data_IF_377708746915
#
_entry.id   IF_377708746915
#
_cell.length_a   1.000
_cell.length_b   1.000
_cell.length_c   1.000
_cell.angle_alpha   90.00
_cell.angle_beta   90.00
_cell.angle_gamma   90.00
#
_symmetry.space_group_name_H-M   'P 1'
#
loop_
_entity.id
_entity.type
_entity.pdbx_description
1 polymer ?
#
# COMPACT_ATOMS: atom_id res chain seq x y z
N UNK A 1 -48.24 49.11 4.42
CA UNK A 1 -46.94 49.22 4.56
C UNK A 1 -46.44 47.72 3.77
N UNK A 2 -46.06 47.28 2.93
CA UNK A 2 -45.78 46.37 2.00
C UNK A 2 -44.75 45.96 2.14
N UNK A 3 -44.39 44.19 2.52
CA UNK A 3 -43.29 43.17 2.96
C UNK A 3 -43.32 43.25 1.88
N UNK A 4 -42.00 43.03 1.63
CA UNK A 4 -40.99 43.00 0.54
C UNK A 4 -40.13 41.55 0.85
N UNK A 5 -40.85 40.09 0.41
CA UNK A 5 -39.96 38.72 0.79
C UNK A 5 -38.82 38.86 -0.27
N UNK A 6 -37.61 38.81 0.09
CA UNK A 6 -36.64 38.25 -0.88
C UNK A 6 -36.20 37.25 -0.55
N UNK A 7 -36.31 36.18 -1.68
CA UNK A 7 -36.30 35.00 -1.77
C UNK A 7 -34.72 34.89 -2.78
N UNK A 8 -34.18 33.72 -1.82
CA UNK A 8 -32.70 33.82 -2.27
C UNK A 8 -32.76 31.99 -2.73
N UNK A 9 -32.35 32.19 -4.18
CA UNK A 9 -32.39 31.29 -4.73
C UNK A 9 -30.80 30.69 -4.34
N UNK A 10 -30.88 29.46 -3.47
CA UNK A 10 -29.61 28.72 -3.87
C UNK A 10 -29.33 27.93 -5.45
N UNK A 11 -28.51 28.08 -6.28
CA UNK A 11 -27.93 27.36 -6.97
C UNK A 11 -26.95 26.28 -6.42
N UNK A 12 -28.03 25.80 -6.20
CA UNK A 12 -26.90 23.93 -6.00
C UNK A 12 -26.05 23.73 -7.73
N UNK A 13 -25.02 23.94 -7.09
CA UNK A 13 -24.10 23.61 -8.66
C UNK A 13 -23.76 22.00 -8.10
N UNK A 14 -24.45 21.22 -8.60
CA UNK A 14 -24.40 20.08 -8.76
C UNK A 14 -23.17 19.82 -9.70
N UNK A 15 -21.86 19.44 -8.96
CA UNK A 15 -20.75 19.10 -9.57
C UNK A 15 -21.32 17.63 -9.95
N UNK A 16 -21.56 17.71 -11.28
CA UNK A 16 -21.17 16.29 -12.40
C UNK A 16 -20.04 15.69 -11.63
N UNK A 17 -19.54 14.85 -11.19
CA UNK A 17 -18.65 13.90 -11.06
C UNK A 17 -18.54 13.39 -11.86
N UNK A 18 -17.89 13.59 -13.74
CA UNK A 18 -18.33 12.56 -14.63
C UNK A 18 -17.74 11.27 -13.91
N UNK A 19 -18.69 10.54 -13.64
CA UNK A 19 -18.76 8.94 -13.26
C UNK A 19 -16.83 8.94 -13.86
N UNK A 20 -16.14 7.95 -12.57
CA UNK A 20 -14.74 7.62 -13.15
C UNK A 20 -14.81 6.39 -13.65
N UNK A 21 -14.91 6.28 -15.14
CA UNK A 21 -15.27 5.24 -15.90
C UNK A 21 -13.97 4.82 -16.48
N UNK A 22 -13.76 3.50 -16.36
CA UNK A 22 -13.08 2.17 -15.88
C UNK A 22 -13.44 1.28 -16.70
N UNK A 23 -13.39 0.86 -18.04
CA UNK A 23 -14.39 -0.33 -18.35
C UNK A 23 -13.31 -1.18 -19.30
N UNK A 24 -14.04 -2.41 -19.62
CA UNK A 24 -13.34 -3.48 -20.77
C UNK A 24 -13.49 -5.02 -19.91
N UNK A 25 -12.90 -5.66 -20.47
CA UNK A 25 -12.74 -7.11 -20.14
C UNK A 25 -10.87 -7.48 -19.61
N UNK A 26 -10.51 -8.17 -19.26
CA UNK A 26 -9.20 -9.15 -19.05
C UNK A 26 -9.20 -10.51 -18.84
N UNK A 27 -8.71 -11.43 -19.85
CA UNK A 27 -9.13 -12.56 -19.41
C UNK A 27 -7.75 -13.43 -19.29
N UNK A 28 -7.29 -14.15 -18.13
CA UNK A 28 -6.38 -14.72 -18.33
C UNK A 28 -6.02 -16.28 -17.60
N UNK A 29 -6.39 -17.24 -18.60
CA UNK A 29 -6.59 -18.47 -18.67
C UNK A 29 -8.35 -18.85 -17.97
N UNK A 30 -8.52 -19.10 -16.88
CA UNK A 30 -9.64 -19.29 -16.42
C UNK A 30 -10.22 -17.96 -15.82
N UNK A 31 -9.76 -16.87 -15.32
CA UNK A 31 -9.72 -15.64 -14.81
C UNK A 31 -10.48 -14.94 -15.59
N UNK A 32 -11.53 -14.14 -15.23
CA UNK A 32 -12.15 -12.97 -16.28
C UNK A 32 -12.26 -11.88 -15.29
N UNK A 33 -11.81 -10.76 -15.43
CA UNK A 33 -11.61 -9.36 -14.89
C UNK A 33 -12.47 -7.83 -15.59
N UNK A 34 -13.02 -7.68 -14.62
CA UNK A 34 -14.28 -6.28 -14.88
C UNK A 34 -13.53 -5.73 -13.93
N UNK A 35 -13.30 -3.85 -14.39
CA UNK A 35 -12.98 -3.20 -13.46
C UNK A 35 -14.77 -2.76 -12.89
N UNK A 36 -14.15 -2.65 -11.31
CA UNK A 36 -15.44 -1.93 -10.49
C UNK A 36 -15.14 -0.74 -10.48
N UNK A 37 -13.73 -0.49 -9.94
CA UNK A 37 -13.03 0.56 -9.59
C UNK A 37 -11.78 1.01 -10.54
N UNK A 38 -11.28 2.21 -10.01
CA UNK A 38 -10.28 2.80 -10.59
C UNK A 38 -9.98 3.83 -10.21
N UNK A 39 -8.79 4.52 -10.38
CA UNK A 39 -7.88 5.44 -9.86
C UNK A 39 -6.11 5.95 -10.31
N UNK A 40 -6.04 6.76 -11.08
CA UNK A 40 -5.15 6.89 -11.11
C UNK A 40 -3.76 7.87 -10.77
N UNK A 41 -2.42 7.40 -10.64
CA UNK A 41 -1.44 8.43 -10.10
C UNK A 41 0.11 8.08 -10.60
N UNK A 42 1.19 9.04 -10.53
CA UNK A 42 2.14 9.46 -10.96
C UNK A 42 2.83 8.20 -10.33
N UNK A 43 3.69 7.60 -10.59
CA UNK A 43 4.90 6.80 -10.01
C UNK A 43 6.34 7.28 -10.53
N UNK A 44 7.26 7.23 -9.54
CA UNK A 44 8.58 7.30 -9.60
C UNK A 44 9.25 6.03 -10.88
N UNK A 45 9.93 6.82 -12.12
CA UNK A 45 10.42 5.46 -12.73
C UNK A 45 12.05 5.89 -12.62
N UNK A 46 12.61 5.11 -13.37
CA UNK A 46 14.39 5.02 -13.57
C UNK A 46 14.83 6.32 -13.64
N UNK A 47 13.85 7.45 -14.67
CA UNK A 47 14.01 8.66 -15.12
C UNK A 47 13.06 9.55 -13.92
N UNK A 48 13.86 10.14 -12.96
CA UNK A 48 12.98 10.97 -12.56
C UNK A 48 12.09 12.17 -13.04
N UNK A 49 12.77 12.94 -14.15
CA UNK A 49 12.02 13.63 -14.51
C UNK A 49 10.67 13.52 -15.46
N UNK A 50 10.93 11.75 -15.74
CA UNK A 50 9.74 11.36 -16.66
C UNK A 50 9.08 10.28 -15.19
N UNK A 51 8.03 11.22 -14.74
CA UNK A 51 7.65 9.85 -13.76
C UNK A 51 6.56 9.22 -14.63
N UNK A 52 5.76 8.23 -14.13
CA UNK A 52 5.26 7.06 -14.77
C UNK A 52 3.93 7.33 -14.44
N UNK A 53 2.97 7.24 -15.75
CA UNK A 53 1.74 7.44 -15.08
C UNK A 53 0.86 5.82 -15.25
N UNK A 54 0.60 5.82 -13.86
CA UNK A 54 -0.08 4.21 -13.57
C UNK A 54 -1.74 4.82 -13.18
N UNK A 55 -2.66 3.84 -14.43
CA UNK A 55 -3.86 3.52 -14.26
C UNK A 55 -4.06 2.54 -12.83
N UNK A 56 -4.64 2.38 -11.86
CA UNK A 56 -5.29 1.30 -11.52
C UNK A 56 -6.22 0.97 -11.84
N UNK A 57 -7.02 -0.06 -12.26
CA UNK A 57 -8.60 -0.78 -12.41
C UNK A 57 -8.27 -2.08 -11.30
N UNK A 58 -9.47 -1.97 -10.27
CA UNK A 58 -9.27 -3.25 -9.56
C UNK A 58 -11.35 -3.75 -9.98
N UNK A 59 -11.36 -5.06 -9.51
CA UNK A 59 -12.62 -5.60 -9.58
C UNK A 59 -13.25 -5.68 -8.12
N UNK A 60 -13.18 -4.34 -7.08
CA UNK A 60 -13.53 -4.36 -5.62
C UNK A 60 -13.28 -2.62 -6.17
N UNK A 61 -14.02 -1.94 -4.71
CA UNK A 61 -14.10 -0.75 -4.14
C UNK A 61 -12.70 -0.56 -3.44
N UNK A 62 -12.36 0.63 -3.80
CA UNK A 62 -10.82 0.87 -3.78
C UNK A 62 -10.59 1.84 -2.69
N UNK A 63 -10.25 1.73 -1.33
CA UNK A 63 -10.05 2.67 0.08
C UNK A 63 -8.86 3.19 -0.75
N UNK A 64 -8.98 4.88 -1.34
CA UNK A 64 -8.19 5.80 -2.29
C UNK A 64 -7.36 6.45 -1.13
N UNK A 65 -8.09 6.53 0.42
CA UNK A 65 -7.00 6.56 1.65
C UNK A 65 -6.23 6.25 1.98
N UNK A 66 -6.34 4.85 2.19
CA UNK A 66 -5.73 3.95 2.48
C UNK A 66 -4.58 3.59 1.55
N UNK A 67 -5.07 4.04 0.34
CA UNK A 67 -3.37 3.36 -0.76
C UNK A 67 -2.59 4.75 -0.95
N UNK A 68 -3.56 5.82 -1.07
CA UNK A 68 -2.90 7.32 -1.02
C UNK A 68 -1.90 7.87 0.34
N UNK A 69 -2.48 7.45 1.41
CA UNK A 69 -1.50 7.40 2.15
C UNK A 69 -1.01 6.28 2.82
N UNK A 70 -0.60 5.36 1.97
CA UNK A 70 0.52 4.35 2.60
C UNK A 70 1.81 4.68 1.87
N UNK A 71 3.23 4.25 2.41
CA UNK A 71 4.38 4.44 2.55
C UNK A 71 4.33 3.62 0.85
N UNK A 72 3.54 2.41 0.41
CA UNK A 72 3.75 1.29 -0.65
C UNK A 72 2.04 1.49 -0.94
N UNK A 73 2.26 2.55 -2.38
CA UNK A 73 0.71 1.80 -2.45
C UNK A 73 0.42 1.00 -3.38
N UNK A 74 0.82 -0.06 -4.15
CA UNK A 74 1.15 -1.17 -4.92
C UNK A 74 0.95 -2.09 -3.40
N UNK A 75 1.61 -1.94 -2.54
CA UNK A 75 1.39 -2.88 -1.34
C UNK A 75 -0.02 -2.73 -0.34
N UNK A 76 -0.60 -1.48 -0.38
CA UNK A 76 -1.23 -1.23 0.13
C UNK A 76 -2.71 -1.78 -0.64
N UNK A 77 -2.65 -1.78 -1.84
CA UNK A 77 -3.78 -2.43 -2.71
C UNK A 77 -3.94 -3.83 -2.92
N UNK A 78 -2.52 -4.80 -2.60
CA UNK A 78 -2.54 -6.21 -1.94
C UNK A 78 -3.30 -6.62 -1.25
N UNK A 79 -3.28 -5.42 -0.03
CA UNK A 79 -3.57 -5.90 1.07
C UNK A 79 -5.09 -6.26 0.70
N UNK A 80 -5.89 -4.94 -0.02
CA UNK A 80 -7.32 -4.52 0.05
C UNK A 80 -8.24 -6.03 -0.93
N UNK A 81 -7.12 -6.54 -2.07
CA UNK A 81 -7.62 -7.36 -3.09
C UNK A 81 -7.08 -8.44 -1.93
N UNK A 82 -6.78 -9.07 -1.27
CA UNK A 82 -6.52 -10.06 -0.33
C UNK A 82 -7.21 -10.25 0.59
N UNK A 83 -8.11 -9.20 1.13
CA UNK A 83 -9.68 -8.96 1.87
C UNK A 83 -11.00 -9.24 1.46
N UNK A 84 -10.45 -9.25 -0.20
CA UNK A 84 -11.65 -8.91 -0.49
C UNK A 84 -11.80 -10.71 -1.05
N UNK A 85 -13.42 -11.36 -1.53
CA UNK A 85 -13.22 -12.34 -2.11
C UNK A 85 -13.09 -12.62 -3.71
N UNK A 86 -12.39 -13.08 -3.69
CA UNK A 86 -11.50 -13.15 -5.40
C UNK A 86 -11.46 -11.53 -6.20
N UNK A 87 -10.55 -10.89 -4.62
CA UNK A 87 -10.02 -9.45 -5.44
C UNK A 87 -8.86 -9.74 -6.12
N UNK A 88 -9.20 -8.75 -7.55
CA UNK A 88 -7.65 -8.47 -8.23
C UNK A 88 -8.00 -7.27 -8.72
N UNK A 89 -6.48 -6.50 -8.99
CA UNK A 89 -6.53 -5.54 -9.18
C UNK A 89 -5.08 -5.84 -11.18
N UNK A 90 -5.42 -4.71 -12.14
CA UNK A 90 -4.39 -4.47 -12.74
C UNK A 90 -3.99 -3.25 -12.75
N UNK A 91 -2.38 -3.45 -12.95
CA UNK A 91 -1.71 -1.69 -12.99
C UNK A 91 -1.57 -1.68 -14.42
N UNK A 92 -2.46 -0.59 -15.33
CA UNK A 92 -1.98 -0.25 -16.63
C UNK A 92 -0.74 0.96 -16.57
N UNK A 93 0.17 0.81 -17.29
CA UNK A 93 1.19 1.73 -17.01
C UNK A 93 1.05 2.72 -18.71
N UNK A 94 1.15 3.77 -18.38
CA UNK A 94 1.22 4.74 -19.99
C UNK A 94 2.46 5.02 -20.27
N UNK A 95 3.12 4.09 -21.39
CA UNK A 95 4.33 4.32 -21.30
C UNK A 95 4.56 5.30 -22.45
N UNK A 96 3.89 5.09 -23.53
CA UNK A 96 3.76 6.31 -24.62
C UNK A 96 2.23 6.93 -25.18
N UNK A 97 1.60 7.63 -26.05
CA UNK A 97 0.62 7.33 -26.77
C UNK A 97 0.13 6.39 -27.39
N UNK A 98 1.24 5.40 -27.74
CA UNK A 98 0.90 4.36 -28.36
C UNK A 98 0.96 2.95 -27.94
N UNK A 99 1.70 3.38 -26.89
CA UNK A 99 2.05 1.85 -26.07
C UNK A 99 1.55 1.83 -24.40
N UNK A 100 0.68 0.61 -23.89
CA UNK A 100 1.04 0.71 -22.89
C UNK A 100 1.55 -0.65 -22.19
N UNK A 101 1.44 -0.69 -20.83
CA UNK A 101 1.75 -1.57 -19.86
C UNK A 101 0.94 -2.51 -19.26
N UNK A 102 1.14 -3.84 -18.65
CA UNK A 102 0.14 -4.13 -17.88
C UNK A 102 0.59 -5.19 -17.12
N UNK A 103 0.32 -5.49 -15.85
CA UNK A 103 1.00 -5.69 -14.59
C UNK A 103 -0.37 -6.22 -13.42
N UNK A 104 -0.40 -7.70 -13.65
CA UNK A 104 -2.09 -8.32 -12.73
C UNK A 104 -1.34 -8.76 -11.88
N UNK A 105 -2.21 -8.49 -10.19
CA UNK A 105 -2.29 -8.95 -9.20
C UNK A 105 -3.92 -9.96 -9.34
N UNK A 106 -3.60 -11.09 -8.90
CA UNK A 106 -4.55 -12.03 -9.46
C UNK A 106 -5.07 -12.96 -7.94
N UNK A 107 -5.88 -12.59 -7.35
CA UNK A 107 -5.47 -12.97 -5.82
C UNK A 107 -6.06 -15.21 -5.32
N UNK A 108 -7.52 -15.15 -6.90
CA UNK A 108 -7.94 -16.16 -6.67
C UNK A 108 -6.67 -17.27 -6.66
N UNK A 109 -5.42 -17.05 -7.74
CA UNK A 109 -4.61 -17.96 -8.05
C UNK A 109 -3.81 -18.00 -7.69
N UNK A 110 -3.92 -16.86 -6.47
CA UNK A 110 -1.91 -16.25 -6.19
C UNK A 110 -0.81 -16.21 -7.17
N UNK A 111 -1.20 -15.73 -7.93
CA UNK A 111 -0.37 -14.93 -9.14
C UNK A 111 -0.17 -13.46 -9.40
N UNK A 112 1.21 -13.50 -9.43
CA UNK A 112 1.56 -11.93 -9.53
C UNK A 112 1.77 -11.79 -11.09
N UNK A 113 1.84 -10.98 -11.90
CA UNK A 113 1.95 -11.03 -13.17
C UNK A 113 2.66 -9.88 -14.24
N UNK A 114 3.27 -9.76 -14.10
CA UNK A 114 4.32 -8.94 -15.18
C UNK A 114 4.05 -9.44 -16.87
N UNK A 115 3.24 -8.55 -17.20
CA UNK A 115 2.95 -8.85 -19.12
C UNK A 115 4.35 -8.46 -19.84
N UNK A 116 3.58 -7.47 -20.64
CA UNK A 116 4.92 -6.51 -21.79
C UNK A 116 4.43 -4.96 -21.23
N UNK A 117 5.21 -4.01 -22.09
CA UNK A 117 4.97 -2.98 -22.43
C UNK A 117 4.68 -2.28 -23.46
N UNK A 118 4.30 -3.12 -24.46
CA UNK A 118 4.15 -3.05 -25.79
C UNK A 118 2.97 -3.34 -26.18
N UNK A 119 2.12 -3.30 -25.28
CA UNK A 119 0.92 -3.57 -25.83
C UNK A 119 0.03 -1.97 -26.33
N UNK A 120 -0.76 -2.62 -27.82
CA UNK A 120 -1.64 -0.66 -28.58
C UNK A 120 -2.47 0.15 -27.41
N UNK A 121 -1.65 0.78 -27.47
CA UNK A 121 -2.77 2.05 -26.79
C UNK A 121 -3.42 3.16 -27.50
N UNK A 122 -4.86 3.83 -27.06
CA UNK A 122 -5.30 4.38 -28.28
C UNK A 122 -5.68 5.54 -27.23
N UNK A 123 -5.65 7.10 -27.90
CA UNK A 123 -6.62 8.27 -27.54
C UNK A 123 -6.07 8.44 -26.21
N UNK A 124 -4.56 8.08 -25.64
CA UNK A 124 -3.94 8.78 -24.39
C UNK A 124 -3.46 10.00 -24.43
N UNK A 125 -4.43 10.32 -23.71
CA UNK A 125 -4.15 11.85 -22.76
C UNK A 125 -4.20 11.67 -21.25
N UNK A 126 -2.45 12.35 -21.15
CA UNK A 126 -2.46 12.77 -19.56
C UNK A 126 -2.26 13.93 -19.32
N UNK A 127 -3.07 14.44 -18.23
CA UNK A 127 -3.22 16.16 -18.12
C UNK A 127 -2.80 16.02 -16.24
N UNK A 128 -2.33 17.18 -16.22
CA UNK A 128 -2.14 17.42 -14.55
C UNK A 128 -3.39 16.96 -13.54
N UNK A 129 -4.92 16.67 -13.78
CA UNK A 129 -5.63 16.31 -13.00
C UNK A 129 -6.35 15.07 -13.58
N UNK A 130 -6.14 14.45 -14.84
CA UNK A 130 -6.96 13.52 -15.52
C UNK A 130 -6.04 12.71 -16.74
N UNK A 131 -6.28 11.50 -16.60
CA UNK A 131 -5.75 9.98 -17.83
C UNK A 131 -7.04 9.74 -18.39
N UNK A 132 -6.66 9.36 -19.11
CA UNK A 132 -7.59 9.11 -20.33
C UNK A 132 -7.31 8.61 -21.64
N UNK A 133 -7.51 6.70 -21.93
CA UNK A 133 -7.22 6.39 -23.17
C UNK A 133 -7.55 5.12 -23.37
N UNK A 134 -6.88 4.15 -23.93
CA UNK A 134 -7.35 2.62 -24.35
C UNK A 134 -5.95 2.00 -23.92
N UNK A 135 -5.95 0.36 -23.64
CA UNK A 135 -4.77 -0.21 -23.68
C UNK A 135 -5.91 -1.86 -24.17
N UNK A 136 -5.14 -2.36 -25.17
CA UNK A 136 -5.58 -3.64 -25.54
C UNK A 136 -4.57 -4.66 -26.60
N UNK A 137 -4.88 -6.02 -25.89
CA UNK A 137 -4.19 -6.94 -27.48
C UNK A 137 -4.84 -6.84 -28.14
N UNK A 138 -3.88 -7.19 -29.46
CA UNK A 138 -4.67 -7.11 -30.82
C UNK A 138 -5.02 -8.47 -30.95
N UNK A 139 -4.60 -9.44 -30.27
CA UNK A 139 -5.14 -10.99 -30.36
C UNK A 139 -5.07 -11.27 -29.18
N UNK A 140 -5.62 -12.63 -28.79
CA UNK A 140 -4.97 -13.46 -27.76
C UNK A 140 -3.89 -14.10 -27.68
N UNK A 141 -2.50 -13.43 -26.29
CA UNK A 141 -1.42 -13.76 -25.77
C UNK A 141 -1.48 -15.00 -25.27
N UNK A 142 -0.23 -15.53 -25.09
CA UNK A 142 0.12 -16.49 -24.28
C UNK A 142 1.25 -16.23 -23.27
N UNK A 143 0.78 -16.52 -22.34
CA UNK A 143 1.59 -17.00 -21.01
C UNK A 143 2.14 -18.27 -20.21
N UNK A 144 2.72 -19.02 -20.45
CA UNK A 144 3.11 -20.43 -20.01
C UNK A 144 1.88 -20.78 -20.61
N UNK A 145 0.93 -22.18 -20.35
CA UNK A 145 -0.10 -22.90 -20.32
C UNK A 145 -1.23 -22.00 -20.79
N UNK A 146 -1.09 -20.40 -20.02
CA UNK A 146 -2.23 -19.87 -20.44
C UNK A 146 -2.23 -19.11 -21.09
N UNK A 147 -3.95 -18.32 -21.57
CA UNK A 147 -3.91 -17.88 -22.83
C UNK A 147 -4.41 -16.39 -21.86
N UNK A 148 -4.20 -15.29 -22.82
CA UNK A 148 -4.56 -14.35 -22.13
C UNK A 148 -4.94 -13.00 -22.93
N UNK A 149 -6.06 -12.14 -22.81
CA UNK A 149 -6.40 -10.97 -23.85
C UNK A 149 -6.88 -10.31 -22.88
N UNK A 150 -7.08 -8.46 -23.25
CA UNK A 150 -7.53 -7.67 -22.86
C UNK A 150 -8.20 -6.50 -23.46
N UNK A 151 -9.18 -5.95 -22.94
CA UNK A 151 -9.42 -5.00 -23.87
C UNK A 151 -9.79 -3.60 -22.71
N UNK A 152 -9.00 -2.38 -22.24
CA UNK A 152 -9.28 -1.71 -21.42
C UNK A 152 -9.50 -0.38 -21.78
N UNK A 153 -10.46 0.72 -21.38
CA UNK A 153 -10.35 1.71 -21.38
C UNK A 153 -10.66 2.60 -20.27
N UNK A 154 -10.40 3.57 -20.08
CA UNK A 154 -10.26 4.71 -18.75
C UNK A 154 -10.09 5.76 -19.17
N UNK A 155 -11.17 6.62 -18.38
CA UNK A 155 -10.87 8.08 -17.86
C UNK A 155 -11.24 8.01 -16.93
N UNK A 156 -9.82 8.87 -15.77
CA UNK A 156 -10.03 8.70 -14.37
C UNK A 156 -9.10 9.40 -14.19
N UNK A 157 -9.45 10.01 -12.84
CA UNK A 157 -8.44 11.64 -11.72
C UNK A 157 -7.50 11.09 -11.58
N UNK A 158 -6.51 11.88 -12.08
CA UNK A 158 -4.88 11.71 -11.44
C UNK A 158 -4.70 12.29 -10.57
N UNK A 159 -4.64 11.18 -9.40
CA UNK A 159 -4.44 11.60 -7.77
C UNK A 159 -3.04 11.60 -7.69
N UNK A 160 -3.01 13.01 -6.93
CA UNK A 160 -1.16 13.48 -6.52
C UNK A 160 -1.29 12.11 -5.49
N UNK A 161 -0.45 11.66 -5.55
CA UNK A 161 0.42 10.86 -4.12
C UNK A 161 1.44 11.70 -3.89
N UNK A 162 1.53 12.02 -2.35
CA UNK A 162 2.72 12.71 -1.75
C UNK A 162 4.19 11.58 -1.44
N UNK A 163 5.09 11.54 -2.05
CA UNK A 163 6.57 11.15 -1.90
C UNK A 163 6.50 10.70 -0.30
N UNK A 164 7.00 9.26 0.64
CA UNK A 164 7.05 9.51 1.66
C UNK A 164 8.83 10.60 2.08
N UNK A 165 8.27 10.85 3.28
CA UNK A 165 9.61 11.34 3.58
C UNK A 165 10.71 10.67 4.29
N UNK A 166 11.55 10.74 4.00
CA UNK A 166 13.14 9.71 4.48
C UNK A 166 13.28 10.59 5.48
N UNK A 167 13.49 9.42 6.50
CA UNK A 167 13.57 9.37 8.25
C UNK A 167 15.65 9.55 8.33
N UNK A 168 16.24 10.30 9.13
CA UNK A 168 17.53 10.29 9.32
C UNK A 168 17.99 8.88 10.42
N UNK A 169 18.94 8.74 10.36
CA UNK A 169 19.64 7.86 11.38
C UNK A 169 19.04 7.83 12.63
N UNK A 170 18.42 6.73 13.76
CA UNK A 170 17.67 6.94 14.85
C UNK A 170 16.11 6.87 13.81
N UNK A 171 15.38 6.80 13.01
CA UNK A 171 14.22 6.67 12.49
C UNK A 171 12.99 7.68 13.48
N UNK A 172 14.21 8.83 13.71
CA UNK A 172 12.98 10.03 14.22
C UNK A 172 12.54 9.12 15.51
N UNK A 173 10.94 9.73 16.02
CA UNK A 173 9.87 9.33 17.01
C UNK A 173 9.32 7.72 16.67
N UNK A 174 9.52 7.58 15.70
CA UNK A 174 9.04 5.83 15.19
C UNK A 174 10.05 5.19 15.62
N UNK A 175 11.48 5.13 15.34
CA UNK A 175 12.52 4.59 15.58
C UNK A 175 12.70 4.42 17.15
N UNK A 176 12.56 5.55 18.03
CA UNK A 176 12.75 5.86 19.14
C UNK A 176 11.78 5.07 19.74
N UNK A 177 10.85 4.85 19.08
CA UNK A 177 9.43 3.90 20.10
C UNK A 177 9.76 2.91 20.40
N UNK A 178 10.19 2.20 18.75
CA UNK A 178 11.12 0.59 18.58
C UNK A 178 11.64 0.21 19.53
N UNK A 179 12.95 1.19 19.13
CA UNK A 179 14.21 0.79 20.14
C UNK A 179 13.50 0.67 21.88
N UNK A 180 12.66 1.02 21.89
CA UNK A 180 12.04 1.40 23.72
C UNK A 180 11.16 0.44 24.13
N UNK A 181 10.53 -0.14 22.60
CA UNK A 181 9.81 -1.42 22.96
C UNK A 181 11.01 -2.54 23.02
N UNK A 182 11.96 -2.75 22.37
CA UNK A 182 12.98 -4.05 22.16
C UNK A 182 13.86 -3.83 23.11
N UNK A 183 13.95 -2.80 23.98
CA UNK A 183 14.50 -2.73 25.14
C UNK A 183 13.48 -3.07 26.76
N UNK A 184 12.23 -2.97 26.45
CA UNK A 184 11.33 -3.19 27.29
C UNK A 184 10.96 -4.49 27.55
N UNK A 185 11.25 -5.00 26.29
CA UNK A 185 10.82 -6.41 26.21
C UNK A 185 12.42 -7.61 26.97
N UNK A 186 13.34 -7.11 26.55
CA UNK A 186 14.91 -7.30 27.35
C UNK A 186 14.65 -7.16 28.51
N UNK A 187 14.10 -6.42 29.03
CA UNK A 187 13.69 -5.83 30.61
C UNK A 187 12.70 -6.98 31.47
N UNK A 188 11.75 -7.51 30.71
CA UNK A 188 10.71 -7.78 30.94
C UNK A 188 9.26 -6.75 31.60
N UNK A 189 9.84 -5.33 31.24
CA UNK A 189 9.26 -4.26 31.46
C UNK A 189 7.76 -4.62 31.22
N UNK A 190 6.96 -4.93 31.68
CA UNK A 190 5.09 -5.10 31.32
C UNK A 190 4.61 -3.66 31.28
N UNK A 191 4.83 -2.93 32.11
CA UNK A 191 4.55 -1.76 31.36
C UNK A 191 4.53 -0.66 30.20
N UNK A 192 6.05 -0.72 30.22
CA UNK A 192 6.23 -0.29 29.17
C UNK A 192 5.92 -1.09 27.72
N UNK A 193 6.23 -2.14 27.71
CA UNK A 193 5.94 -3.28 26.43
C UNK A 193 4.37 -3.31 25.71
N UNK A 194 3.74 -3.90 26.87
CA UNK A 194 1.91 -3.38 26.51
C UNK A 194 1.70 -2.40 25.62
N UNK A 195 2.18 -1.06 25.91
CA UNK A 195 1.77 -0.14 25.10
C UNK A 195 2.15 -0.02 24.06
N UNK A 196 3.63 -0.88 23.70
CA UNK A 196 3.74 -0.51 22.32
C UNK A 196 3.37 -1.81 21.30
N UNK A 197 3.06 -2.95 21.54
CA UNK A 197 3.23 -4.43 21.21
C UNK A 197 1.69 -4.15 20.55
N UNK A 198 1.86 -4.66 18.99
CA UNK A 198 0.76 -5.22 18.11
C UNK A 198 -0.37 -5.46 19.37
N UNK A 199 -1.35 -5.16 18.94
CA UNK A 199 -2.79 -5.18 19.84
C UNK A 199 -2.81 -6.85 19.90
N UNK A 200 -2.56 -7.66 18.64
CA UNK A 200 -2.77 -9.13 18.98
C UNK A 200 -1.68 -10.01 19.72
N UNK A 201 -0.74 -9.17 19.94
CA UNK A 201 0.67 -9.59 20.80
C UNK A 201 0.48 -9.70 22.58
N UNK A 202 -0.66 -8.13 22.79
CA UNK A 202 -0.90 -8.18 23.92
C UNK A 202 -1.96 -8.95 24.70
N UNK A 203 -1.96 -9.58 25.42
CA UNK A 203 -2.28 -10.83 26.19
C UNK A 203 -3.59 -9.61 26.52
N UNK A 204 -4.95 -10.27 26.75
CA UNK A 204 -6.28 -9.57 27.64
C UNK A 204 -6.03 -9.05 28.75
N UNK A 205 -5.28 -10.09 29.72
CA UNK A 205 -4.87 -9.87 31.04
C UNK A 205 -3.12 -9.89 30.88
N UNK A 206 -3.07 -9.16 31.82
CA UNK A 206 -1.07 -8.94 32.81
C UNK A 206 -1.05 -10.05 32.75
N UNK A 207 0.07 -10.84 32.64
CA UNK A 207 0.41 -11.51 33.24
C UNK A 207 1.04 -11.64 34.93
N UNK A 208 0.69 -12.82 35.57
CA UNK A 208 1.58 -12.72 36.96
C UNK A 208 2.80 -12.45 37.21
N UNK A 209 3.18 -12.55 38.13
CA UNK A 209 4.61 -11.86 38.25
C UNK A 209 5.51 -13.31 38.07
N UNK A 210 5.10 -14.34 38.17
CA UNK A 210 5.31 -16.12 38.27
C UNK A 210 5.80 -16.14 36.87
N UNK A 211 4.96 -15.59 36.34
CA UNK A 211 4.56 -16.14 34.62
C UNK A 211 5.39 -14.52 33.53
N UNK A 212 5.58 -13.98 34.28
CA UNK A 212 5.81 -12.51 33.54
C UNK A 212 7.20 -12.95 32.65
N UNK A 213 8.51 -13.42 33.32
CA UNK A 213 9.45 -14.16 33.15
C UNK A 213 9.05 -15.23 31.61
N UNK A 214 8.38 -16.20 31.87
CA UNK A 214 7.83 -16.83 31.04
C UNK A 214 7.74 -16.32 29.44
N UNK A 215 6.40 -15.15 29.56
CA UNK A 215 6.30 -14.49 28.30
C UNK A 215 7.04 -13.51 27.84
N UNK A 216 7.76 -12.87 28.52
CA UNK A 216 8.82 -11.88 27.69
C UNK A 216 10.22 -12.58 27.12
N UNK A 217 10.53 -13.95 27.58
CA UNK A 217 11.00 -14.89 26.90
C UNK A 217 10.84 -15.47 25.34
N UNK A 218 9.49 -15.81 25.45
CA UNK A 218 8.67 -16.31 24.62
C UNK A 218 8.05 -15.16 23.31
N UNK A 219 8.03 -13.95 23.80
CA UNK A 219 8.08 -12.75 23.09
C UNK A 219 9.37 -12.22 22.05
N UNK A 220 10.35 -12.42 23.37
CA UNK A 220 12.05 -11.84 23.01
C UNK A 220 12.44 -12.82 21.75
N UNK A 221 11.85 -13.86 21.28
CA UNK A 221 12.30 -14.91 20.59
C UNK A 221 11.60 -14.29 19.10
N UNK A 222 10.85 -13.17 18.83
CA UNK A 222 10.00 -12.89 17.42
C UNK A 222 10.21 -11.54 17.68
N UNK A 223 11.52 -11.00 19.05
CA UNK A 223 11.97 -9.02 18.49
C UNK A 223 13.72 -9.26 18.45
N UNK A 224 14.21 -8.08 17.88
CA UNK A 224 15.94 -8.23 18.76
C UNK A 224 15.87 -8.21 19.90
N UNK A 225 17.01 -8.56 20.09
CA UNK A 225 18.10 -9.09 21.12
C UNK A 225 18.64 -7.13 21.45
N UNK A 226 19.34 -6.68 20.13
CA UNK A 226 19.67 -5.45 20.59
C UNK A 226 19.51 -4.78 18.76
N UNK A 227 18.95 -3.86 18.63
CA UNK A 227 18.39 -3.15 17.87
C UNK A 227 19.17 -1.38 17.50
N UNK A 228 19.69 -1.73 16.19
CA UNK A 228 20.06 0.05 15.87
C UNK A 228 18.95 0.30 14.62
N UNK A 229 18.83 1.50 14.74
CA UNK A 229 17.82 2.41 13.74
C UNK A 229 18.25 3.14 12.41
N UNK A 230 18.77 2.60 11.27
CA UNK A 230 19.50 3.19 10.16
C UNK A 230 19.07 3.85 9.96
N UNK A 231 17.82 4.53 9.59
CA UNK A 231 16.57 5.21 8.96
C UNK A 231 15.15 4.58 9.00
N UNK A 232 15.07 5.30 7.63
CA UNK A 232 13.42 4.34 7.33
C UNK A 232 12.75 5.53 6.40
N UNK A 233 11.72 5.25 6.28
CA UNK A 233 10.35 6.33 5.18
C UNK A 233 9.26 6.60 6.49
N UNK A 234 8.48 7.77 6.41
CA UNK A 234 8.00 8.25 6.77
C UNK A 234 6.47 8.67 5.84
N UNK A 235 5.43 8.52 6.77
CA UNK A 235 3.89 9.17 5.56
C UNK A 235 2.74 9.22 6.49
N UNK A 236 2.15 10.59 6.86
CA UNK A 236 1.42 11.04 7.79
C UNK A 236 1.56 10.27 9.27
N UNK A 237 0.60 9.38 9.73
CA UNK A 237 0.61 8.66 10.30
C UNK A 237 1.36 7.09 10.48
N UNK A 238 2.47 6.97 9.83
CA UNK A 238 2.60 5.31 8.86
C UNK A 238 4.04 5.52 8.72
N UNK A 239 4.92 4.57 9.37
CA UNK A 239 6.61 4.92 9.28
C UNK A 239 6.79 3.15 9.08
N UNK A 240 8.15 3.02 8.08
CA UNK A 240 8.62 1.89 7.78
C UNK A 240 9.89 2.14 8.19
N UNK A 241 10.36 1.51 9.23
CA UNK A 241 12.00 1.79 9.76
C UNK A 241 12.88 0.65 9.31
N UNK A 242 14.34 0.97 8.91
CA UNK A 242 15.41 -0.19 8.92
C UNK A 242 15.86 -0.08 9.97
N UNK A 243 16.01 -1.20 10.37
CA UNK A 243 16.87 -1.77 11.61
C UNK A 243 17.78 -2.97 11.11
N UNK A 244 18.89 -2.72 12.11
CA UNK A 244 20.22 -4.02 12.46
C UNK A 244 20.32 -4.41 13.61
N UNK A 245 20.54 -5.25 13.90
CA UNK A 245 21.11 -5.68 15.14
C UNK A 245 20.97 -7.14 15.09
N UNK A 246 20.82 -7.89 16.73
CA UNK A 246 21.14 -9.48 16.85
C UNK A 246 19.73 -10.24 17.43
N UNK A 247 19.58 -11.54 17.05
CA UNK A 247 18.44 -11.89 17.54
C UNK A 247 18.76 -12.37 18.79
N UNK A 248 17.96 -13.16 19.77
CA UNK A 248 17.94 -14.29 20.96
C UNK A 248 19.37 -15.06 20.96
N UNK A 249 19.93 -15.81 19.87
CA UNK A 249 21.29 -16.51 19.42
C UNK A 249 22.30 -15.37 19.65
N UNK A 250 22.40 -14.47 19.23
CA UNK A 250 23.06 -13.31 18.91
C UNK A 250 23.53 -13.21 17.86
N UNK A 251 23.18 -13.83 16.42
CA UNK A 251 23.36 -13.89 15.47
C UNK A 251 22.66 -12.32 14.97
N UNK A 252 23.85 -11.96 14.15
CA UNK A 252 23.14 -10.50 13.41
C UNK A 252 21.80 -10.84 12.19
N UNK A 253 21.16 -9.42 12.82
CA UNK A 253 19.81 -9.37 11.46
C UNK A 253 19.77 -8.24 11.02
N UNK A 254 19.15 -8.30 10.29
CA UNK A 254 18.69 -6.91 9.22
C UNK A 254 17.21 -7.12 9.21
N UNK A 255 16.48 -6.01 9.19
CA UNK A 255 15.09 -6.11 8.88
C UNK A 255 14.62 -4.89 8.75
N UNK A 256 12.68 -4.87 8.51
CA UNK A 256 12.31 -3.33 8.38
C UNK A 256 11.31 -3.67 9.35
N UNK A 257 10.51 -2.81 9.97
CA UNK A 257 9.54 -2.84 10.89
C UNK A 257 8.68 -1.54 10.30
N UNK A 258 7.52 -2.46 10.21
CA UNK A 258 5.94 -1.05 10.09
C UNK A 258 5.55 -0.59 11.29
N UNK A 259 5.50 0.80 11.86
CA UNK A 259 4.85 1.10 12.79
C UNK A 259 3.71 2.29 11.91
N UNK A 260 2.54 2.52 13.29
CA UNK A 260 1.60 3.08 13.05
C UNK A 260 1.34 4.41 14.02
N UNK A 261 1.04 5.37 13.75
CA UNK A 261 0.70 6.34 15.13
C UNK A 261 -1.25 6.62 14.91
N UNK A 262 -1.22 6.08 16.36
CA UNK A 262 -2.58 5.79 17.03
C UNK A 262 -2.98 6.71 18.17
N UNK A 263 -4.06 6.95 19.27
CA UNK A 263 -4.26 7.56 19.61
C UNK A 263 -3.21 7.47 21.29
N UNK A 264 -2.71 6.33 21.49
CA UNK A 264 -1.91 6.32 22.11
C UNK A 264 -0.68 6.63 22.38
N UNK A 265 0.30 6.61 20.68
CA UNK A 265 1.38 6.42 20.16
C UNK A 265 1.46 5.97 19.39
N UNK A 266 3.21 5.59 18.73
CA UNK A 266 3.36 4.77 17.77
C UNK A 266 3.34 3.25 18.44
N UNK A 267 3.35 2.43 17.51
CA UNK A 267 2.66 0.72 17.81
C UNK A 267 3.38 0.55 16.68
N UNK A 268 4.00 -1.15 17.21
CA UNK A 268 4.48 -1.59 15.91
C UNK A 268 3.13 -2.63 14.79
N UNK A 269 3.14 -2.62 13.63
CA UNK A 269 1.99 -3.28 13.10
C UNK A 269 2.89 -4.77 12.28
N UNK A 270 3.87 -4.50 11.56
CA UNK A 270 4.10 -5.14 11.15
C UNK A 270 5.82 -5.10 11.31
N UNK A 271 7.11 -6.29 11.36
CA UNK A 271 7.89 -6.61 11.30
C UNK A 271 8.78 -7.64 10.16
N UNK A 272 9.67 -7.33 9.75
CA UNK A 272 10.75 -8.37 8.76
C UNK A 272 12.09 -8.67 8.99
N UNK A 273 12.62 -9.89 9.82
CA UNK A 273 13.63 -9.77 10.46
C UNK A 273 14.80 -10.86 9.09
N UNK A 274 15.96 -10.84 8.48
CA UNK A 274 16.47 -11.90 8.29
C UNK A 274 18.02 -11.69 8.50
N UNK A 275 18.53 -12.93 8.20
CA UNK A 275 20.01 -13.03 8.79
C UNK A 275 20.58 -12.22 7.92
N UNK A 276 22.09 -11.64 8.50
CA UNK A 276 22.63 -10.44 7.86
C UNK A 276 24.21 -11.03 8.45
N UNK A 277 25.23 -11.33 6.98
CA UNK A 277 26.29 -12.03 7.28
C UNK A 277 27.80 -10.76 8.15
#
# INVERSE_FOLDING_TARGET
MTRSLLALLMLAASTAFAADVAKGTFHFGNINFEPVDAFAYQDTSADPAKPLTIVLLANFKIDRAAAVNAIDTPGALIDQAGKTDGGAFLVLRVVSAEHCGIYAFLNQAQRQIDLSNSYAAKGVTVTASRVAGECATTKPEKMFDDSYDFHLSYDVPLTAISKPATLTSGGGEPGAVYAGLVKAIQAADWNAAHLLLPPDQVPDTKPKPSEMKGYFHDLGLNYPKTVNVAGGLMKGDSARIEISGTNSEGKKIKGTVAMKKVASGWQVVDQSFYGAD
#
